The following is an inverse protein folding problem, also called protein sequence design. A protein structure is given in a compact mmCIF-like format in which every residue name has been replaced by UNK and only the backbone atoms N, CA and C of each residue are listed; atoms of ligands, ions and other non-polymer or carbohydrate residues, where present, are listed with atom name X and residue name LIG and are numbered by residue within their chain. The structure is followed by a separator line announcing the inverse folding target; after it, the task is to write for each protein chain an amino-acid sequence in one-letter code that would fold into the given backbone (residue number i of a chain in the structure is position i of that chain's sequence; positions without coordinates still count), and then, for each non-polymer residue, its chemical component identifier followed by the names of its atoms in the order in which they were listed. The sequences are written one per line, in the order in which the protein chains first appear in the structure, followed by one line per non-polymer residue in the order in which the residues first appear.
data_IF_449739109030
#
_entry.id   IF_449739109030
#
_cell.length_a   1.000
_cell.length_b   1.000
_cell.length_c   1.000
_cell.angle_alpha   90.00
_cell.angle_beta   90.00
_cell.angle_gamma   90.00
#
_symmetry.space_group_name_H-M   'P 1'
#
loop_
_entity.id
_entity.type
_entity.pdbx_description
1 polymer ?
#
# COMPACT_ATOMS: atom_id res chain seq x y z
N UNK A 1 -7.94 -11.89 11.29
CA UNK A 1 -7.90 -10.06 11.17
C UNK A 1 -9.00 -9.22 11.36
N UNK A 2 -9.37 -8.30 12.31
CA UNK A 2 -10.38 -6.96 11.91
C UNK A 2 -10.25 -6.29 11.43
N UNK A 3 -10.94 -5.49 10.37
CA UNK A 3 -10.09 -4.33 9.89
C UNK A 3 -11.82 -3.22 10.02
N UNK A 4 -11.06 -1.47 10.07
CA UNK A 4 -12.65 -1.02 10.43
C UNK A 4 -13.17 -0.85 8.19
N UNK A 5 -13.97 -0.38 7.96
CA UNK A 5 -14.18 0.13 7.09
C UNK A 5 -13.43 1.33 6.05
N UNK A 6 -12.36 0.90 5.05
CA UNK A 6 -11.93 2.22 4.74
C UNK A 6 -12.61 3.14 4.29
N UNK A 7 -12.46 4.63 4.72
CA UNK A 7 -13.14 5.96 4.72
C UNK A 7 -13.39 6.28 3.28
N UNK A 8 -12.20 6.46 3.03
CA UNK A 8 -11.66 6.99 1.32
C UNK A 8 -12.57 5.90 0.54
N UNK A 9 -12.87 5.04 0.63
CA UNK A 9 -13.34 3.91 -0.81
C UNK A 9 -14.90 3.87 -0.02
N UNK A 10 -15.54 4.15 1.26
CA UNK A 10 -17.21 4.12 1.37
C UNK A 10 -17.29 5.88 0.63
N UNK A 11 -16.55 6.72 0.44
CA UNK A 11 -16.47 8.04 0.18
C UNK A 11 -16.70 7.56 -1.76
N UNK A 12 -15.83 6.92 -2.03
CA UNK A 12 -15.57 7.02 -4.02
C UNK A 12 -16.78 6.02 -4.36
N UNK A 13 -17.11 4.83 -3.30
CA UNK A 13 -18.13 3.99 -3.87
C UNK A 13 -19.92 4.82 -4.07
N UNK A 14 -19.42 5.47 -3.14
CA UNK A 14 -21.08 6.72 -2.95
C UNK A 14 -21.12 8.01 -3.95
N UNK A 15 -20.05 8.05 -4.58
CA UNK A 15 -20.36 9.78 -5.32
C UNK A 15 -19.34 9.70 -6.55
N UNK A 16 -17.88 8.37 -6.91
CA UNK A 16 -17.38 8.37 -7.83
C UNK A 16 -17.90 8.54 -9.24
N UNK A 17 -18.94 7.58 -9.21
CA UNK A 17 -19.77 7.47 -10.56
C UNK A 17 -20.94 8.57 -10.90
N UNK A 18 -21.32 9.10 -9.56
CA UNK A 18 -22.72 9.94 -9.33
C UNK A 18 -22.04 12.05 -9.16
N UNK A 19 -20.88 12.08 -9.31
CA UNK A 19 -20.39 13.76 -9.47
C UNK A 19 -20.06 13.99 -10.40
N UNK A 20 -20.50 15.36 -10.92
CA UNK A 20 -20.62 15.97 -12.26
C UNK A 20 -18.97 16.30 -12.54
N UNK A 21 -18.52 16.40 -11.89
CA UNK A 21 -16.79 16.54 -11.45
C UNK A 21 -16.08 15.81 -9.96
N UNK A 22 -15.54 15.27 -10.51
CA UNK A 22 -14.58 14.79 -9.36
C UNK A 22 -13.14 15.25 -9.49
N UNK A 23 -13.10 15.86 -8.06
CA UNK A 23 -11.55 16.75 -8.02
C UNK A 23 -11.17 16.22 -7.12
N UNK A 24 -11.58 14.92 -6.32
CA UNK A 24 -10.58 14.20 -5.31
C UNK A 24 -9.80 13.00 -5.80
N UNK A 25 -9.49 12.47 -6.90
CA UNK A 25 -8.90 11.50 -7.39
C UNK A 25 -7.06 12.08 -6.76
N UNK A 26 -6.47 11.11 -5.99
CA UNK A 26 -4.84 11.12 -6.46
C UNK A 26 -3.54 10.34 -7.14
N UNK A 27 -5.15 9.71 -8.31
CA UNK A 27 -4.60 9.05 -9.48
C UNK A 27 -4.47 10.17 -10.75
N UNK A 28 -3.74 9.86 -11.95
CA UNK A 28 -4.22 10.30 -13.39
C UNK A 28 -5.34 9.82 -14.28
N UNK A 29 -5.43 10.61 -15.09
CA UNK A 29 -6.11 10.27 -16.19
C UNK A 29 -5.67 8.72 -16.58
N UNK A 30 -6.55 7.67 -16.27
CA UNK A 30 -5.95 6.77 -17.04
C UNK A 30 -6.22 6.57 -19.19
N UNK A 31 -5.19 5.70 -19.43
CA UNK A 31 -4.88 5.62 -20.57
C UNK A 31 -5.79 4.51 -21.67
N UNK A 32 -6.16 5.07 -22.18
CA UNK A 32 -7.07 3.78 -23.62
C UNK A 32 -5.53 2.69 -23.89
N UNK A 33 -6.52 1.85 -23.83
CA UNK A 33 -5.28 0.90 -24.74
C UNK A 33 -4.55 0.91 -25.95
N UNK A 34 -5.19 2.01 -26.67
CA UNK A 34 -4.63 2.47 -28.05
C UNK A 34 -3.81 3.59 -27.83
N UNK A 35 -3.70 4.56 -26.64
CA UNK A 35 -2.83 5.95 -26.57
C UNK A 35 -1.96 5.01 -25.49
N UNK A 36 -1.71 3.93 -25.10
CA UNK A 36 -1.04 2.98 -24.34
C UNK A 36 0.33 2.27 -25.40
N UNK A 37 -0.33 2.26 -26.45
CA UNK A 37 0.29 1.85 -27.62
C UNK A 37 1.28 2.37 -28.41
N UNK A 38 0.86 4.19 -28.82
CA UNK A 38 1.11 5.03 -28.95
C UNK A 38 2.62 5.31 -28.18
N UNK A 39 2.46 4.73 -27.06
CA UNK A 39 3.57 5.62 -26.19
C UNK A 39 4.70 4.25 -25.60
N UNK A 40 4.55 3.23 -25.90
CA UNK A 40 4.89 1.82 -25.57
C UNK A 40 6.06 1.90 -26.67
N UNK A 41 7.18 1.00 -26.23
CA UNK A 41 7.98 0.66 -27.21
C UNK A 41 7.56 -0.40 -28.49
N UNK A 42 8.67 -0.43 -29.90
CA UNK A 42 8.18 -1.28 -30.37
C UNK A 42 8.00 -2.81 -30.32
N UNK A 43 7.49 -3.59 -30.71
CA UNK A 43 7.09 -5.26 -30.47
C UNK A 43 6.62 -5.43 -29.09
N UNK A 44 5.99 -4.14 -27.94
CA UNK A 44 4.96 -4.41 -26.88
C UNK A 44 3.71 -5.20 -27.36
N UNK A 45 3.24 -4.53 -28.38
CA UNK A 45 1.89 -5.05 -28.93
C UNK A 45 1.62 -6.49 -29.25
N UNK A 46 2.74 -6.97 -30.04
CA UNK A 46 3.23 -8.30 -30.10
C UNK A 46 2.55 -9.23 -29.00
N UNK A 47 3.46 -8.84 -27.91
CA UNK A 47 3.62 -9.91 -26.64
C UNK A 47 2.21 -9.83 -26.05
N UNK A 48 1.38 -8.78 -26.45
CA UNK A 48 0.24 -9.11 -25.59
C UNK A 48 -0.90 -9.64 -26.58
N UNK A 49 -0.63 -9.45 -28.09
CA UNK A 49 -1.62 -10.34 -28.62
C UNK A 49 -1.43 -12.19 -28.75
N UNK A 50 0.17 -12.29 -28.60
CA UNK A 50 0.74 -13.59 -28.69
C UNK A 50 0.40 -13.97 -26.89
N UNK A 51 -0.65 -13.44 -25.89
CA UNK A 51 -0.54 -14.19 -24.55
C UNK A 51 -1.04 -15.39 -24.40
N UNK A 52 -0.34 -15.92 -23.48
CA UNK A 52 -1.15 -17.27 -22.96
C UNK A 52 -1.43 -16.96 -21.62
N UNK A 53 -2.69 -17.28 -21.32
CA UNK A 53 -3.13 -16.86 -19.86
C UNK A 53 -2.71 -17.92 -19.09
N UNK A 54 -1.47 -17.87 -18.20
CA UNK A 54 -1.43 -18.91 -17.30
C UNK A 54 -0.43 -18.06 -16.07
N UNK A 55 -0.12 -19.02 -15.66
CA UNK A 55 0.66 -18.41 -14.27
C UNK A 55 2.32 -18.21 -14.54
N UNK A 56 2.57 -16.78 -13.78
CA UNK A 56 3.99 -16.88 -13.89
C UNK A 56 5.02 -17.33 -12.82
N UNK A 57 5.81 -16.89 -12.54
CA UNK A 57 6.87 -17.75 -11.59
C UNK A 57 6.31 -16.27 -10.37
N UNK A 58 6.54 -17.37 -9.22
CA UNK A 58 5.65 -16.61 -7.77
C UNK A 58 6.28 -15.45 -7.51
N UNK A 59 7.65 -14.93 -8.13
CA UNK A 59 8.16 -13.52 -7.81
C UNK A 59 7.80 -12.33 -8.45
N UNK A 60 7.15 -13.28 -9.66
CA UNK A 60 6.81 -12.34 -10.85
C UNK A 60 7.55 -12.51 -12.08
N UNK A 61 6.99 -12.01 -12.98
CA UNK A 61 7.80 -12.55 -14.96
C UNK A 61 8.92 -11.67 -14.92
N UNK A 62 10.31 -12.94 -14.76
CA UNK A 62 11.56 -12.24 -15.14
C UNK A 62 11.99 -10.51 -15.61
N UNK A 63 11.01 -10.30 -17.16
CA UNK A 63 11.58 -9.11 -17.50
C UNK A 63 10.89 -8.01 -16.81
N UNK A 64 9.69 -8.16 -15.91
CA UNK A 64 9.38 -7.37 -15.32
C UNK A 64 9.62 -6.87 -14.10
N UNK A 65 10.60 -7.99 -13.38
CA UNK A 65 10.99 -7.76 -12.25
C UNK A 65 12.51 -7.02 -12.42
N UNK A 66 13.38 -7.52 -13.53
CA UNK A 66 14.10 -6.65 -13.51
C UNK A 66 14.44 -5.38 -14.47
N UNK A 67 12.93 -4.91 -14.98
CA UNK A 67 12.34 -3.59 -15.39
C UNK A 67 12.23 -2.94 -14.19
N UNK A 68 11.51 -3.24 -13.23
CA UNK A 68 11.18 -2.87 -11.99
C UNK A 68 12.88 -2.53 -11.23
N UNK A 69 13.18 -2.89 -10.80
CA UNK A 69 14.97 -3.12 -10.44
C UNK A 69 15.18 -1.69 -10.79
N UNK A 70 15.83 -1.82 -12.08
CA UNK A 70 16.53 -0.93 -12.98
C UNK A 70 15.29 0.67 -12.64
N UNK A 71 14.31 0.61 -13.17
CA UNK A 71 13.21 1.85 -12.74
C UNK A 71 13.49 2.58 -11.24
N UNK A 72 13.71 1.47 -10.50
CA UNK A 72 14.17 2.06 -9.17
C UNK A 72 15.45 2.07 -8.54
N UNK A 73 16.51 2.34 -8.98
CA UNK A 73 17.95 2.41 -9.29
C UNK A 73 18.14 0.89 -8.95
N UNK A 74 18.39 0.10 -8.65
CA UNK A 74 18.19 -1.28 -7.81
C UNK A 74 19.35 -1.90 -8.34
N UNK A 75 20.34 -2.60 -8.04
CA UNK A 75 21.35 -3.33 -9.21
C UNK A 75 20.47 -4.73 -9.59
N UNK A 76 21.72 -5.02 -10.45
CA UNK A 76 20.64 -5.90 -11.57
C UNK A 76 20.64 -7.27 -10.34
N UNK A 77 19.82 -8.49 -10.73
CA UNK A 77 19.67 -9.57 -9.65
C UNK A 77 19.13 -9.26 -7.88
N UNK A 78 18.81 -7.90 -7.73
CA UNK A 78 18.13 -7.05 -6.65
C UNK A 78 16.25 -8.57 -6.26
N UNK A 79 16.25 -8.61 -5.12
CA UNK A 79 15.55 -8.78 -4.87
C UNK A 79 13.92 -8.45 -5.03
N UNK A 80 12.99 -8.58 -5.78
CA UNK A 80 11.99 -8.36 -6.24
C UNK A 80 11.01 -8.80 -6.16
N UNK A 81 9.97 -8.66 -5.70
CA UNK A 81 8.48 -9.27 -5.39
C UNK A 81 7.17 -8.40 -6.68
N UNK A 82 6.70 -9.05 -7.22
CA UNK A 82 5.68 -8.27 -8.47
C UNK A 82 4.33 -8.73 -7.41
N UNK A 83 3.33 -7.95 -7.33
CA UNK A 83 1.87 -7.71 -6.40
C UNK A 83 0.81 -7.26 -7.21
N UNK A 84 -0.25 -7.42 -7.46
CA UNK A 84 -1.65 -6.85 -8.05
C UNK A 84 -1.20 -5.59 -7.62
N UNK A 85 -0.55 -4.43 -7.65
CA UNK A 85 -0.90 -2.46 -7.23
C UNK A 85 -0.18 -3.04 -5.82
N UNK A 86 0.49 -1.56 -5.37
CA UNK A 86 0.75 -1.58 -4.36
C UNK A 86 0.20 -1.44 -2.79
N UNK A 87 -1.09 -1.92 -2.57
CA UNK A 87 -2.68 -2.41 -1.63
C UNK A 87 -2.08 -3.55 -1.14
N UNK A 88 -1.65 -4.56 -2.34
CA UNK A 88 -1.24 -5.65 -1.99
C UNK A 88 -0.14 -6.05 -1.17
N UNK A 89 0.67 -5.69 -1.91
CA UNK A 89 2.08 -5.05 -1.65
C UNK A 89 2.58 -4.76 -0.22
N UNK A 90 1.84 -3.78 0.14
CA UNK A 90 1.73 -3.12 1.52
C UNK A 90 0.82 -4.28 2.53
N UNK A 91 0.24 -4.28 1.84
CA UNK A 91 -0.73 -5.74 3.43
C UNK A 91 -0.35 -6.93 3.35
N UNK A 92 0.83 -7.36 2.42
CA UNK A 92 1.58 -8.50 2.49
C UNK A 92 2.79 -8.03 3.48
N UNK A 93 3.73 -6.93 3.08
CA UNK A 93 4.89 -6.77 3.80
C UNK A 93 4.58 -6.29 5.01
N UNK A 94 3.02 -5.91 5.37
CA UNK A 94 3.15 -5.19 6.77
C UNK A 94 3.14 -7.00 7.91
N UNK A 95 2.17 -7.60 7.19
CA UNK A 95 1.96 -9.08 7.40
C UNK A 95 3.36 -9.85 7.95
N UNK A 96 3.98 -9.42 7.03
CA UNK A 96 5.12 -10.24 7.08
C UNK A 96 6.30 -9.91 8.13
N UNK A 97 6.34 -8.58 8.01
CA UNK A 97 7.54 -8.10 8.90
C UNK A 97 7.28 -6.98 10.47
N UNK A 98 6.21 -7.84 11.30
CA UNK A 98 5.20 -6.89 11.97
C UNK A 98 4.83 -8.36 12.89
N UNK A 99 4.97 -8.59 13.89
CA UNK A 99 4.61 -9.00 15.46
C UNK A 99 3.93 -8.30 16.18
N UNK A 100 2.51 -8.91 16.99
CA UNK A 100 1.45 -8.62 17.56
C UNK A 100 2.34 -7.19 18.71
N UNK A 101 3.42 -7.59 19.65
CA UNK A 101 4.26 -6.98 20.17
C UNK A 101 5.17 -5.30 19.73
N UNK A 102 5.14 -5.97 18.92
CA UNK A 102 5.95 -4.47 17.87
C UNK A 102 5.40 -2.98 17.90
N UNK A 103 6.54 -2.10 18.24
CA UNK A 103 5.94 -0.54 18.31
C UNK A 103 6.00 -0.07 16.56
N UNK A 104 5.15 0.14 16.00
CA UNK A 104 4.79 0.74 15.12
C UNK A 104 4.64 2.59 14.67
N UNK A 105 5.80 3.62 14.29
CA UNK A 105 5.54 4.66 14.11
C UNK A 105 5.03 5.15 12.70
N UNK A 106 3.90 5.78 12.34
CA UNK A 106 2.90 5.69 11.49
C UNK A 106 3.08 7.66 11.26
N UNK A 107 3.45 8.23 10.16
CA UNK A 107 3.28 9.47 10.27
C UNK A 107 1.98 9.93 9.18
N UNK A 108 1.07 11.21 9.87
CA UNK A 108 -0.16 11.01 9.84
C UNK A 108 -0.28 12.55 9.13
N UNK A 109 -1.48 12.75 8.63
CA UNK A 109 -2.42 11.89 7.88
C UNK A 109 -1.70 11.10 6.56
N UNK A 110 -2.25 9.96 6.61
CA UNK A 110 -1.83 8.85 5.28
C UNK A 110 -2.89 7.62 4.95
N UNK A 111 -2.29 7.05 4.05
CA UNK A 111 -3.30 6.04 3.55
C UNK A 111 -3.40 4.93 4.69
N UNK A 112 -5.00 5.15 4.67
CA UNK A 112 -5.54 4.31 6.17
C UNK A 112 -4.79 2.71 6.26
N UNK A 113 -4.49 2.26 5.15
CA UNK A 113 -4.29 0.46 5.43
C UNK A 113 -2.64 0.22 6.31
N UNK A 114 -1.86 1.45 6.19
CA UNK A 114 -0.70 1.99 6.90
C UNK A 114 -0.49 1.98 8.40
N UNK A 115 -1.79 2.51 8.86
CA UNK A 115 -2.69 2.43 10.32
C UNK A 115 -3.24 1.27 10.89
N UNK A 116 -4.24 0.81 9.99
CA UNK A 116 -5.09 0.16 10.49
C UNK A 116 -4.81 -1.86 10.38
N UNK A 117 -3.96 -2.02 9.17
CA UNK A 117 -3.28 -2.97 9.17
C UNK A 117 -2.29 -3.14 10.66
N UNK A 118 -1.37 -2.81 11.15
CA UNK A 118 -0.36 -2.79 12.31
C UNK A 118 -1.77 -3.23 13.74
N UNK A 119 -2.69 -1.74 13.11
CA UNK A 119 -3.25 -2.08 14.73
C UNK A 119 -4.50 -3.49 14.69
N UNK A 120 -4.33 -3.76 13.86
CA UNK A 120 -5.06 -5.35 13.53
C UNK A 120 -4.20 -6.24 14.04
N UNK A 121 -2.93 -5.90 13.57
CA UNK A 121 -1.69 -7.33 13.70
C UNK A 121 -1.71 -7.17 14.87
N UNK A 122 -1.43 -5.75 16.07
CA UNK A 122 -1.13 -6.11 17.51
C UNK A 122 -2.54 -6.32 18.33
N UNK A 123 -3.28 -6.42 17.85
CA UNK A 123 -4.95 -7.19 18.87
C UNK A 123 -4.94 -8.35 18.21
N UNK A 124 -3.64 -9.40 17.63
CA UNK A 124 -4.17 -10.85 17.71
C UNK A 124 -3.05 -11.05 19.25
N UNK A 125 -2.48 -10.15 19.89
CA UNK A 125 -2.20 -10.73 21.30
C UNK A 125 -3.34 -11.34 21.85
N UNK A 126 -3.37 -12.42 22.35
CA UNK A 126 -4.51 -13.33 23.30
C UNK A 126 -4.04 -12.14 24.80
N UNK A 127 -5.34 -11.38 25.36
CA UNK A 127 -5.43 -10.80 26.21
C UNK A 127 -4.48 -12.04 27.31
N UNK A 128 -3.04 -11.95 27.65
CA UNK A 128 -2.98 -12.39 28.98
C UNK A 128 -3.50 -12.73 30.17
N UNK A 129 -4.11 -13.57 30.61
CA UNK A 129 -5.23 -13.66 32.08
C UNK A 129 -4.60 -13.08 32.96
N UNK A 130 -3.40 -12.44 33.16
CA UNK A 130 -2.65 -11.77 34.54
C UNK A 130 -2.90 -10.21 34.49
N UNK A 131 -3.65 -9.54 35.20
CA UNK A 131 -3.97 -8.51 35.07
C UNK A 131 -2.74 -7.37 35.38
N UNK A 132 -1.77 -7.29 34.42
CA UNK A 132 -1.09 -6.48 34.23
C UNK A 132 -1.63 -5.09 33.49
N UNK A 133 -1.13 -3.90 33.47
CA UNK A 133 -1.47 -2.80 32.69
C UNK A 133 -1.10 -2.70 31.77
N UNK A 134 -1.71 -2.32 30.79
CA UNK A 134 -1.38 -2.06 28.96
C UNK A 134 -0.17 -0.71 29.47
N UNK A 135 0.84 -1.04 29.19
CA UNK A 135 1.74 0.13 29.26
C UNK A 135 2.47 0.41 28.01
N UNK A 136 2.02 1.25 27.45
CA UNK A 136 2.47 2.05 25.96
C UNK A 136 1.36 2.42 25.02
N UNK A 137 0.87 3.95 25.17
CA UNK A 137 0.17 4.68 24.98
C UNK A 137 0.68 5.47 23.47
N UNK A 138 -0.50 5.71 22.74
CA UNK A 138 -0.45 6.28 21.42
C UNK A 138 0.21 7.67 21.93
N UNK A 139 0.78 8.33 20.99
CA UNK A 139 0.71 10.22 20.55
C UNK A 139 0.03 9.89 19.31
N UNK A 140 -1.35 10.57 19.50
CA UNK A 140 -1.91 11.89 18.15
C UNK A 140 -1.50 12.93 18.41
N UNK A 141 -0.57 13.61 18.41
CA UNK A 141 -0.80 15.51 18.14
C UNK A 141 -1.26 15.88 17.28
N UNK A 142 -2.86 16.04 17.13
CA UNK A 142 -3.26 17.12 16.51
C UNK A 142 -3.14 18.45 16.63
N UNK A 143 -2.18 19.00 15.56
CA UNK A 143 -1.36 20.07 15.34
C UNK A 143 -3.00 21.16 15.04
N UNK A 144 -3.54 21.82 16.28
CA UNK A 144 -3.95 22.61 16.61
C UNK A 144 -3.21 23.60 17.73
N UNK A 145 -2.33 24.44 17.81
CA UNK A 145 -1.52 25.07 18.52
C UNK A 145 -0.76 24.61 19.68
N UNK A 146 0.10 26.13 20.18
CA UNK A 146 1.62 26.08 19.33
C UNK A 146 2.65 25.01 20.45
N UNK A 147 4.19 24.87 19.71
CA UNK A 147 5.28 24.66 20.47
C UNK A 147 5.25 25.25 21.64
N UNK A 148 5.33 23.78 22.73
CA UNK A 148 5.89 24.20 24.16
C UNK A 148 7.56 23.51 23.95
N UNK A 149 8.53 24.48 24.44
CA UNK A 149 9.79 24.02 24.28
C UNK A 149 10.53 22.80 25.14
N UNK A 150 11.21 21.87 24.25
CA UNK A 150 11.94 21.18 24.77
C UNK A 150 13.20 21.74 25.47
N UNK A 151 13.12 20.88 26.68
CA UNK A 151 14.12 21.26 27.93
C UNK A 151 15.73 20.66 27.30
N UNK A 152 16.75 21.31 27.29
CA UNK A 152 18.17 21.10 26.75
C UNK A 152 18.87 20.25 27.92
#
# INVERSE_FOLDING_TARGET
MQLPPFLIERMFAEHEFTCRVNLTGSDTEGLSLDELWEVAPADTRRWYESLTLGYTESPGHPLLRELAAQSSGLPSGSAVQVFAGATEAVFVLLNTILSPKDHVVVIGPTYQLLIDVPRAIGRRCPRSASGGRTVGAWTWTRSGAPCGRIPG
#
